data_IF_628348786504
#
_entry.id   IF_628348786504
#
_cell.length_a   1.000
_cell.length_b   1.000
_cell.length_c   1.000
_cell.angle_alpha   90.00
_cell.angle_beta   90.00
_cell.angle_gamma   90.00
#
_symmetry.space_group_name_H-M   'P 1'
#
loop_
_entity.id
_entity.type
_entity.pdbx_description
1 polymer ?
#
# COMPACT_ATOMS: atom_id res chain seq x y z
N UNK A 1 -6.45 -8.35 -20.30
CA UNK A 1 -7.32 -6.45 -19.90
C UNK A 1 -8.52 -6.76 -20.85
N UNK A 2 -8.97 -7.62 -22.20
CA UNK A 2 -10.35 -7.47 -22.83
C UNK A 2 -11.81 -7.69 -22.27
N UNK A 3 -11.86 -8.92 -20.78
CA UNK A 3 -12.57 -8.75 -20.24
C UNK A 3 -12.77 -7.62 -19.11
N UNK A 4 -11.95 -6.75 -19.17
CA UNK A 4 -11.90 -5.28 -17.99
C UNK A 4 -12.36 -4.47 -18.89
N UNK A 5 -12.10 -4.49 -20.16
CA UNK A 5 -12.37 -3.28 -21.35
C UNK A 5 -13.86 -3.28 -21.42
N UNK A 6 -14.50 -4.89 -21.75
CA UNK A 6 -16.01 -5.37 -22.15
C UNK A 6 -16.81 -4.58 -20.88
N UNK A 7 -16.08 -4.91 -19.51
CA UNK A 7 -17.03 -4.47 -18.11
C UNK A 7 -17.31 -3.21 -18.40
N UNK A 8 -16.11 -2.41 -18.80
CA UNK A 8 -15.85 -0.80 -18.87
C UNK A 8 -17.04 -0.14 -19.69
N UNK A 9 -17.16 -0.27 -21.07
CA UNK A 9 -17.61 -0.10 -21.91
C UNK A 9 -19.64 -0.82 -22.02
N UNK A 10 -19.23 -1.70 -22.05
CA UNK A 10 -21.25 -2.67 -21.67
C UNK A 10 -21.27 -2.15 -20.27
N UNK A 11 -20.72 -1.55 -19.06
CA UNK A 11 -21.52 -0.96 -17.64
C UNK A 11 -21.34 -2.07 -16.99
N UNK A 12 -21.14 -1.22 -15.97
CA UNK A 12 -21.31 -2.08 -14.59
C UNK A 12 -22.12 -1.55 -13.73
N UNK A 13 -22.86 -2.42 -12.76
CA UNK A 13 -23.81 -1.82 -11.68
C UNK A 13 -22.58 -1.21 -10.51
N UNK A 14 -23.34 0.00 -10.12
CA UNK A 14 -22.87 1.15 -9.18
C UNK A 14 -23.27 0.00 -7.96
N UNK A 15 -22.11 0.01 -6.88
CA UNK A 15 -22.10 -0.82 -5.52
C UNK A 15 -22.17 0.15 -4.62
N UNK A 16 -22.34 -0.17 -3.49
CA UNK A 16 -22.40 0.52 -2.26
C UNK A 16 -21.16 1.31 -1.90
N UNK A 17 -19.69 0.81 -2.13
CA UNK A 17 -18.85 1.10 -2.45
C UNK A 17 -18.42 2.09 -3.06
N UNK A 18 -18.85 2.12 -4.14
CA UNK A 18 -18.83 3.05 -5.44
C UNK A 18 -18.96 4.51 -4.41
N UNK A 19 -20.46 4.25 -4.56
CA UNK A 19 -21.09 5.55 -3.82
C UNK A 19 -20.75 6.01 -2.57
N UNK A 20 -20.28 4.92 -1.38
CA UNK A 20 -19.02 5.80 -0.26
C UNK A 20 -17.68 6.28 -1.11
N UNK A 21 -17.09 5.77 -1.35
CA UNK A 21 -16.18 6.23 -2.14
C UNK A 21 -16.48 7.28 -2.90
N UNK A 22 -17.19 8.04 -3.51
CA UNK A 22 -17.69 9.13 -4.22
C UNK A 22 -17.97 10.12 -3.38
N UNK A 23 -18.21 9.87 -2.17
CA UNK A 23 -18.95 10.94 -0.74
C UNK A 23 -17.49 11.04 -0.17
N UNK A 24 -16.35 9.98 0.13
CA UNK A 24 -15.33 10.50 0.47
C UNK A 24 -14.85 11.29 -0.25
N UNK A 25 -14.70 11.07 -1.58
CA UNK A 25 -13.69 11.98 -2.35
C UNK A 25 -14.21 13.57 -1.91
N UNK A 26 -15.87 13.20 -2.54
CA UNK A 26 -16.14 14.73 -1.93
C UNK A 26 -15.75 15.86 -0.86
N UNK A 27 -15.73 14.70 0.33
CA UNK A 27 -15.69 15.54 1.67
C UNK A 27 -13.99 15.87 1.70
N UNK A 28 -13.06 14.71 1.34
CA UNK A 28 -11.91 15.12 1.66
C UNK A 28 -11.26 16.33 0.56
N UNK A 29 -11.48 16.87 -0.73
CA UNK A 29 -11.30 17.81 -1.80
C UNK A 29 -12.49 18.75 -1.09
N UNK A 30 -13.60 18.95 -0.39
CA UNK A 30 -14.74 20.28 -0.30
C UNK A 30 -15.22 20.24 -1.60
N UNK A 31 -14.87 19.67 -2.37
CA UNK A 31 -15.17 20.15 -4.20
C UNK A 31 -16.52 18.85 -4.45
N UNK A 32 -17.05 18.77 -5.63
CA UNK A 32 -17.42 17.94 -5.69
C UNK A 32 -17.10 17.78 -7.56
N UNK A 33 -15.91 17.68 -7.71
CA UNK A 33 -15.01 17.43 -8.62
C UNK A 33 -15.80 16.29 -10.12
N UNK A 34 -16.46 15.53 -9.19
CA UNK A 34 -17.00 14.35 -9.84
C UNK A 34 -18.27 15.30 -11.25
N UNK A 35 -18.77 16.04 -10.49
CA UNK A 35 -19.67 16.62 -11.33
C UNK A 35 -19.09 18.10 -12.15
N UNK A 36 -18.33 18.44 -11.54
CA UNK A 36 -17.69 20.06 -11.64
C UNK A 36 -17.23 19.97 -12.71
N UNK A 37 -16.06 18.97 -13.01
CA UNK A 37 -15.13 18.69 -14.20
C UNK A 37 -15.52 18.10 -14.97
N UNK A 38 -15.32 18.28 -16.18
CA UNK A 38 -16.32 17.70 -17.48
C UNK A 38 -15.58 16.49 -17.49
N UNK A 39 -14.51 16.27 -17.13
CA UNK A 39 -13.49 15.09 -17.77
C UNK A 39 -14.33 13.99 -17.01
N UNK A 40 -14.35 14.38 -15.81
CA UNK A 40 -14.82 13.57 -14.31
C UNK A 40 -16.53 13.28 -15.01
N UNK A 41 -17.67 14.30 -15.00
CA UNK A 41 -18.80 14.17 -15.00
C UNK A 41 -19.09 13.14 -16.16
N UNK A 42 -18.31 12.92 -17.44
CA UNK A 42 -18.97 11.97 -18.45
C UNK A 42 -19.08 10.48 -17.75
N UNK A 43 -18.20 10.61 -17.19
CA UNK A 43 -19.19 9.22 -16.33
C UNK A 43 -19.11 8.78 -15.46
N UNK A 44 -18.62 9.79 -14.30
CA UNK A 44 -19.67 9.97 -12.96
C UNK A 44 -21.01 10.61 -12.92
N UNK A 45 -21.28 11.69 -13.78
CA UNK A 45 -22.42 12.26 -13.75
C UNK A 45 -22.69 12.79 -15.15
N UNK A 46 -23.06 11.47 -16.00
CA UNK A 46 -23.52 11.76 -17.06
C UNK A 46 -24.80 12.58 -17.32
N UNK A 47 -25.79 12.74 -16.34
CA UNK A 47 -26.67 13.19 -16.43
C UNK A 47 -26.90 14.73 -15.62
N UNK A 48 -25.60 14.86 -15.53
CA UNK A 48 -25.84 16.57 -14.43
C UNK A 48 -25.93 15.83 -12.71
N UNK A 49 -25.80 14.68 -12.54
CA UNK A 49 -26.19 14.48 -11.18
C UNK A 49 -24.75 12.86 -11.22
N UNK A 50 -24.34 13.06 -9.90
CA UNK A 50 -23.41 11.26 -9.38
C UNK A 50 -24.32 10.27 -9.88
N UNK A 51 -24.04 9.42 -10.70
CA UNK A 51 -24.72 7.88 -10.92
C UNK A 51 -24.59 7.76 -9.03
N UNK A 52 -26.26 6.93 -9.10
CA UNK A 52 -26.41 6.23 -7.50
C UNK A 52 -26.40 4.74 -7.85
N UNK A 53 -26.71 4.48 -6.46
CA UNK A 53 -26.57 2.71 -6.05
C UNK A 53 -27.80 1.91 -7.04
N UNK A 54 -27.05 0.65 -7.38
CA UNK A 54 -27.83 -0.25 -8.66
C UNK A 54 -28.22 0.58 -10.22
N UNK A 55 -27.56 1.95 -10.15
CA UNK A 55 -27.57 2.26 -11.74
C UNK A 55 -26.54 1.41 -12.36
N UNK A 56 -26.84 1.72 -13.98
CA UNK A 56 -25.22 1.08 -14.39
C UNK A 56 -24.30 2.16 -15.08
N UNK A 57 -23.45 2.21 -14.78
CA UNK A 57 -21.60 3.12 -14.84
C UNK A 57 -21.25 2.39 -16.12
N UNK A 58 -21.06 3.19 -17.08
CA UNK A 58 -20.14 3.06 -18.52
C UNK A 58 -19.04 4.09 -18.01
N UNK A 59 -17.78 3.40 -18.42
CA UNK A 59 -16.64 3.93 -19.03
C UNK A 59 -15.53 3.54 -20.10
N UNK A 60 -16.33 4.21 -20.96
CA UNK A 60 -15.89 3.97 -22.37
C UNK A 60 -14.95 4.24 -23.04
N UNK A 61 -14.58 5.52 -22.74
CA UNK A 61 -13.19 6.03 -22.78
C UNK A 61 -11.82 5.01 -22.19
N UNK A 62 -12.33 4.89 -20.94
CA UNK A 62 -11.24 4.11 -20.28
C UNK A 62 -11.46 2.64 -20.93
N UNK A 63 -12.44 2.05 -21.28
CA UNK A 63 -12.58 0.73 -22.25
C UNK A 63 -11.81 0.49 -23.27
N UNK A 64 -11.80 1.79 -24.28
CA UNK A 64 -10.50 2.50 -25.36
C UNK A 64 -9.40 2.23 -25.11
N UNK A 65 -9.18 2.75 -24.09
CA UNK A 65 -7.32 2.92 -23.39
C UNK A 65 -6.97 1.29 -22.79
N UNK A 66 -7.96 0.47 -22.32
CA UNK A 66 -7.58 -0.64 -22.03
C UNK A 66 -7.37 -1.88 -22.97
N UNK A 67 -8.48 -1.78 -24.58
CA UNK A 67 -8.48 -2.22 -25.30
C UNK A 67 -7.03 -1.94 -26.48
N UNK A 68 -6.58 -0.91 -26.74
CA UNK A 68 -5.42 -0.21 -26.78
C UNK A 68 -3.85 -1.28 -26.15
N UNK A 69 -4.43 -0.63 -24.68
CA UNK A 69 -2.93 -1.46 -24.48
C UNK A 69 -2.82 -3.17 -24.62
N UNK A 70 -4.03 -3.65 -24.65
CA UNK A 70 -4.10 -4.90 -24.69
C UNK A 70 -3.98 -5.12 -26.53
N UNK A 71 -4.11 -4.66 -26.89
CA UNK A 71 -3.56 -4.90 -28.79
C UNK A 71 -2.02 -4.54 -29.00
N UNK A 72 -2.18 -3.80 -28.45
CA UNK A 72 -0.45 -3.14 -28.48
C UNK A 72 0.85 -2.79 -27.75
N UNK A 73 0.46 -3.21 -26.64
CA UNK A 73 1.09 -4.22 -25.25
C UNK A 73 1.42 -2.76 -24.45
N UNK A 74 2.08 -3.20 -23.08
CA UNK A 74 1.83 -2.04 -22.14
C UNK A 74 2.93 -0.67 -22.54
N UNK A 75 3.91 -1.16 -23.64
CA UNK A 75 4.48 0.36 -24.46
C UNK A 75 3.79 1.16 -24.74
N UNK A 76 2.31 0.97 -25.40
CA UNK A 76 1.02 2.01 -25.84
C UNK A 76 0.93 2.87 -24.16
N UNK A 77 1.37 2.30 -23.24
CA UNK A 77 1.27 3.33 -21.96
C UNK A 77 1.79 4.21 -21.82
N UNK A 78 3.72 3.95 -22.16
CA UNK A 78 4.35 4.99 -21.89
C UNK A 78 4.91 5.91 -23.52
N UNK A 79 4.25 5.05 -24.37
CA UNK A 79 4.63 5.90 -25.95
C UNK A 79 3.26 6.56 -26.28
N UNK A 80 3.34 7.37 -27.48
CA UNK A 80 2.25 7.56 -28.54
C UNK A 80 0.82 8.15 -27.44
N UNK A 81 -0.08 7.98 -28.49
CA UNK A 81 -1.61 8.93 -27.81
C UNK A 81 -1.63 8.77 -26.32
N UNK A 82 -1.85 7.59 -25.82
CA UNK A 82 -1.96 7.64 -24.48
C UNK A 82 -1.29 8.39 -23.56
N UNK A 83 0.10 8.21 -23.66
CA UNK A 83 1.37 9.13 -22.85
C UNK A 83 1.01 10.56 -23.19
N UNK A 84 1.10 10.73 -24.41
CA UNK A 84 0.83 12.59 -24.93
C UNK A 84 -0.57 13.15 -23.80
N UNK A 85 -1.54 12.25 -23.98
CA UNK A 85 -3.10 12.89 -23.49
C UNK A 85 -2.83 13.41 -22.12
N UNK A 86 -2.11 11.96 -21.24
CA UNK A 86 -1.48 12.24 -19.82
C UNK A 86 -0.72 13.05 -19.31
N UNK A 87 0.50 13.29 -20.44
CA UNK A 87 1.49 14.76 -20.29
C UNK A 87 0.60 15.45 -20.05
N UNK A 88 0.01 16.20 -21.13
CA UNK A 88 -0.95 17.17 -21.40
C UNK A 88 -1.82 17.03 -20.24
N UNK A 89 -2.38 16.78 -19.88
CA UNK A 89 -3.55 16.37 -18.69
C UNK A 89 -2.84 17.29 -17.38
N UNK A 90 -1.35 16.12 -16.88
CA UNK A 90 -0.65 16.92 -15.71
C UNK A 90 -0.52 18.20 -15.57
N UNK A 91 0.34 18.37 -17.04
CA UNK A 91 0.79 20.04 -17.01
C UNK A 91 -0.21 20.91 -17.27
N UNK A 92 -1.49 20.80 -18.02
CA UNK A 92 -2.81 21.80 -18.12
C UNK A 92 -3.01 21.66 -16.40
N UNK A 93 -2.56 21.16 -15.64
CA UNK A 93 -3.18 20.52 -14.11
C UNK A 93 -1.73 21.84 -13.36
N UNK A 94 -0.82 22.37 -13.80
CA UNK A 94 0.33 22.46 -13.50
C UNK A 94 1.40 21.62 -12.72
N UNK A 95 0.83 20.13 -13.47
CA UNK A 95 2.51 19.05 -13.13
C UNK A 95 3.97 19.85 -13.68
N UNK A 96 4.65 18.94 -13.28
CA UNK A 96 6.26 18.97 -14.29
C UNK A 96 6.46 17.93 -15.05
N UNK A 97 5.98 16.11 -15.01
CA UNK A 97 5.77 15.73 -15.64
C UNK A 97 6.07 15.62 -17.08
N UNK A 98 7.02 14.83 -18.10
CA UNK A 98 7.48 15.32 -19.14
C UNK A 98 7.28 13.96 -20.02
N UNK A 99 6.96 13.58 -20.85
CA UNK A 99 6.79 12.78 -22.11
C UNK A 99 8.56 11.93 -21.98
N UNK A 100 9.63 12.32 -21.58
CA UNK A 100 10.71 11.49 -21.05
C UNK A 100 10.70 11.18 -19.97
N UNK A 101 10.06 11.47 -19.18
CA UNK A 101 9.92 10.54 -17.60
C UNK A 101 9.28 9.55 -17.77
N UNK A 102 7.85 9.45 -18.28
CA UNK A 102 7.45 8.45 -18.69
C UNK A 102 8.30 7.25 -19.52
N UNK A 103 9.46 7.37 -21.17
CA UNK A 103 9.74 6.73 -21.74
C UNK A 103 10.74 6.56 -21.09
N UNK A 104 11.37 6.69 -19.97
CA UNK A 104 12.46 6.47 -19.43
C UNK A 104 12.31 5.66 -18.26
N UNK A 105 10.64 5.31 -17.59
CA UNK A 105 9.72 4.91 -16.50
C UNK A 105 10.48 3.34 -16.71
N UNK A 106 10.93 2.80 -16.06
CA UNK A 106 11.84 0.67 -15.69
C UNK A 106 10.79 0.52 -14.16
N UNK A 107 10.24 -0.81 -14.32
CA UNK A 107 10.15 -1.90 -13.20
C UNK A 107 11.38 -1.78 -12.51
N UNK A 108 11.43 -1.81 -11.38
CA UNK A 108 12.30 -2.26 -10.32
C UNK A 108 12.25 -3.38 -9.98
N UNK A 109 12.83 -4.29 -10.36
CA UNK A 109 12.85 -5.80 -9.35
C UNK A 109 13.86 -6.43 -9.16
N UNK A 110 12.97 -6.59 -7.57
CA UNK A 110 14.01 -6.41 -5.91
C UNK A 110 13.53 -7.88 -5.60
N UNK A 111 14.71 -8.32 -4.95
CA UNK A 111 14.62 -9.66 -4.42
C UNK A 111 13.61 -9.91 -3.51
N UNK A 112 12.62 -10.41 -2.94
CA UNK A 112 12.25 -11.22 -1.67
C UNK A 112 12.91 -10.81 -0.27
N UNK A 113 12.20 -10.49 0.80
CA UNK A 113 12.65 -10.64 2.22
C UNK A 113 12.52 -12.12 2.16
N UNK A 114 13.04 -12.79 3.05
CA UNK A 114 12.45 -14.09 3.61
C UNK A 114 12.89 -14.20 5.38
N UNK A 115 12.23 -14.79 6.15
CA UNK A 115 12.33 -14.93 7.32
C UNK A 115 11.87 -16.60 7.11
N UNK A 116 12.66 -17.57 8.05
CA UNK A 116 11.58 -18.41 8.95
C UNK A 116 10.90 -18.12 10.42
N UNK A 117 9.66 -18.55 10.29
CA UNK A 117 8.55 -18.81 11.42
C UNK A 117 7.56 -19.73 11.70
N UNK A 118 7.59 -20.16 13.12
CA UNK A 118 7.37 -21.24 13.76
C UNK A 118 7.32 -22.17 12.51
N UNK A 119 8.29 -22.58 11.95
CA UNK A 119 8.82 -23.92 10.93
C UNK A 119 8.06 -23.55 9.49
N UNK A 120 7.46 -22.49 8.93
CA UNK A 120 7.68 -22.14 7.86
C UNK A 120 8.86 -21.03 7.04
N UNK A 121 8.73 -21.04 6.37
CA UNK A 121 9.30 -20.07 5.58
C UNK A 121 8.27 -19.16 4.63
N UNK A 122 8.42 -17.49 5.15
CA UNK A 122 7.51 -16.86 4.81
C UNK A 122 8.52 -15.42 3.93
N UNK A 123 7.84 -15.41 2.68
CA UNK A 123 8.47 -14.44 1.87
C UNK A 123 7.27 -13.17 1.84
N UNK A 124 7.80 -12.32 1.82
CA UNK A 124 7.24 -11.00 1.53
C UNK A 124 8.41 -9.86 0.55
N UNK A 125 7.73 -8.73 0.15
CA UNK A 125 8.37 -7.61 -0.34
C UNK A 125 9.20 -6.84 0.44
N UNK A 126 10.36 -6.70 -0.12
CA UNK A 126 11.50 -5.60 0.34
C UNK A 126 11.11 -3.98 0.07
N UNK A 127 11.51 -3.08 1.12
CA UNK A 127 11.94 -1.62 1.12
C UNK A 127 11.60 -1.14 -0.79
N UNK A 128 10.90 -0.19 -0.74
CA UNK A 128 9.86 0.43 0.20
C UNK A 128 8.58 -0.07 -0.02
N UNK A 129 8.23 -1.16 0.54
CA UNK A 129 6.74 -1.50 0.30
C UNK A 129 7.28 -2.14 2.52
N UNK A 130 6.17 -2.59 2.65
CA UNK A 130 5.60 -2.92 4.34
C UNK A 130 6.30 -4.44 4.67
N UNK A 131 6.05 -4.83 3.32
CA UNK A 131 6.75 -6.04 3.78
C UNK A 131 7.39 -7.10 4.23
N UNK A 132 8.69 -6.37 5.13
CA UNK A 132 9.39 -6.62 5.58
C UNK A 132 9.16 -5.78 6.62
N UNK A 133 8.48 -4.78 7.50
CA UNK A 133 7.78 -4.46 8.26
C UNK A 133 6.57 -5.47 9.35
N UNK A 134 6.10 -6.30 8.33
CA UNK A 134 4.92 -7.29 8.86
C UNK A 134 6.06 -8.45 8.72
N UNK A 135 7.14 -8.76 8.03
CA UNK A 135 8.03 -10.00 8.82
C UNK A 135 9.01 -9.68 9.67
N UNK A 136 9.45 -8.71 9.94
CA UNK A 136 10.19 -8.26 11.07
C UNK A 136 9.10 -8.27 12.70
N UNK A 137 7.73 -7.99 12.33
CA UNK A 137 6.55 -8.00 13.51
C UNK A 137 6.90 -9.32 14.12
N UNK A 138 6.30 -10.49 12.98
CA UNK A 138 6.51 -11.79 13.00
C UNK A 138 7.66 -12.31 13.88
N UNK A 139 8.80 -11.82 13.06
CA UNK A 139 10.22 -12.67 13.99
C UNK A 139 10.35 -12.03 15.31
N UNK A 140 9.85 -11.03 15.34
CA UNK A 140 9.98 -10.24 17.13
C UNK A 140 8.99 -11.18 18.45
N UNK A 141 7.59 -11.39 17.53
CA UNK A 141 6.94 -11.99 18.44
C UNK A 141 6.92 -13.56 18.52
N UNK A 142 7.88 -14.24 18.00
CA UNK A 142 8.38 -15.49 18.11
C UNK A 142 9.70 -15.25 18.54
N UNK A 143 10.14 -14.22 19.09
CA UNK A 143 11.03 -14.57 19.88
C UNK A 143 10.58 -14.43 21.16
N UNK A 144 9.39 -14.36 21.52
CA UNK A 144 8.57 -13.89 22.79
C UNK A 144 7.89 -15.86 22.73
N UNK A 145 8.36 -16.91 23.19
CA UNK A 145 8.20 -17.96 23.60
C UNK A 145 6.74 -18.12 24.22
N UNK A 146 5.58 -16.94 24.56
CA UNK A 146 4.44 -16.92 24.83
C UNK A 146 3.73 -16.58 23.39
N UNK A 147 3.08 -17.91 22.90
CA UNK A 147 1.97 -18.22 22.14
C UNK A 147 1.15 -17.49 22.78
N UNK A 148 0.13 -16.57 21.76
CA UNK A 148 -1.00 -15.69 22.80
C UNK A 148 -1.92 -16.88 23.07
N UNK A 149 -1.91 -17.94 23.61
CA UNK A 149 -2.22 -18.82 24.48
C UNK A 149 -1.73 -19.37 25.32
N UNK A 150 -2.57 -18.51 26.58
CA UNK A 150 -2.15 -18.36 28.12
C UNK A 150 -1.91 -17.00 28.34
N UNK A 151 -1.71 -16.02 28.07
CA UNK A 151 -1.37 -14.88 27.91
C UNK A 151 -2.86 -14.37 28.19
N UNK A 152 -2.92 -12.63 29.27
CA UNK A 152 -3.60 -11.96 28.81
C UNK A 152 -4.05 -10.88 27.45
N UNK A 153 -5.01 -10.83 27.49
CA UNK A 153 -5.46 -10.19 25.62
C UNK A 153 -4.78 -8.69 25.90
N UNK A 154 -4.59 -8.01 27.38
CA UNK A 154 -3.99 -7.02 27.23
C UNK A 154 -2.17 -7.14 26.75
N UNK A 155 -1.89 -8.22 27.64
CA UNK A 155 -0.14 -8.31 27.74
C UNK A 155 -0.21 -8.60 26.09
N UNK A 156 -0.83 -9.55 25.41
CA UNK A 156 -0.77 -10.27 23.92
C UNK A 156 -0.66 -8.70 22.88
N UNK A 157 -1.61 -7.85 23.07
CA UNK A 157 -2.17 -6.57 22.38
C UNK A 157 -0.94 -5.77 22.47
N UNK A 158 -0.54 -5.39 23.93
CA UNK A 158 0.70 -4.83 24.12
C UNK A 158 2.06 -5.25 23.23
N UNK A 159 2.23 -6.56 23.79
CA UNK A 159 3.68 -7.02 22.88
C UNK A 159 3.77 -7.19 21.34
N UNK A 160 2.50 -6.63 20.85
CA UNK A 160 2.28 -7.03 19.08
C UNK A 160 2.31 -5.44 18.73
N UNK A 161 1.89 -4.47 19.40
CA UNK A 161 2.03 -2.85 19.27
C UNK A 161 3.33 -2.62 19.57
N UNK A 162 4.20 -3.30 20.20
CA UNK A 162 5.53 -2.50 20.56
C UNK A 162 5.85 -2.93 19.59
N UNK A 163 6.53 -4.83 18.95
CA UNK A 163 6.46 -4.75 18.14
C UNK A 163 6.41 -4.64 16.78
N UNK A 164 5.41 -3.93 16.59
CA UNK A 164 5.00 -3.05 15.48
C UNK A 164 5.64 -1.74 15.43
N UNK A 165 5.78 -0.86 16.58
CA UNK A 165 6.58 0.13 16.95
C UNK A 165 8.02 0.09 16.19
N UNK A 166 8.48 -1.20 17.00
CA UNK A 166 10.19 -1.19 16.46
C UNK A 166 9.75 -1.57 14.67
N UNK A 167 9.43 -2.23 14.18
CA UNK A 167 9.67 -2.76 12.73
C UNK A 167 9.35 -1.26 12.30
N UNK A 168 8.11 -0.51 12.60
CA UNK A 168 8.54 0.93 11.93
C UNK A 168 9.26 1.37 12.03
N UNK A 169 9.67 1.70 13.17
CA UNK A 169 11.21 2.49 13.25
C UNK A 169 12.68 2.29 12.60
N UNK A 170 12.78 0.55 12.69
CA UNK A 170 13.66 -0.03 11.31
C UNK A 170 13.30 0.61 10.39
N UNK A 171 12.41 -0.15 9.74
CA UNK A 171 12.06 0.29 8.20
C UNK A 171 11.80 2.17 8.07
N UNK A 172 11.95 3.38 8.76
CA UNK A 172 12.10 4.16 8.76
C UNK A 172 13.66 4.64 8.41
N UNK A 173 14.63 4.00 9.32
CA UNK A 173 16.10 4.24 9.28
C UNK A 173 16.14 3.48 7.87
N UNK A 174 16.06 2.36 7.07
CA UNK A 174 15.84 1.70 6.00
C UNK A 174 16.48 2.57 4.97
N UNK A 175 15.31 3.19 4.74
CA UNK A 175 14.61 4.49 3.70
C UNK A 175 15.42 5.57 3.66
N UNK A 176 15.80 5.99 5.19
CA UNK A 176 16.89 7.20 4.94
C UNK A 176 18.53 6.84 4.44
N UNK A 177 18.62 5.72 4.82
CA UNK A 177 19.82 5.20 4.53
C UNK A 177 20.03 4.94 2.80
N UNK A 178 19.27 4.14 2.26
CA UNK A 178 18.69 4.09 1.06
C UNK A 178 18.57 5.67 0.35
N UNK A 179 17.96 6.64 0.52
CA UNK A 179 17.98 7.55 -0.04
C UNK A 179 19.41 8.40 0.19
N UNK A 180 20.41 8.11 1.13
CA UNK A 180 21.76 8.62 1.20
C UNK A 180 22.60 7.83 0.07
N UNK A 181 22.86 7.04 -0.02
CA UNK A 181 23.84 5.76 -0.63
C UNK A 181 23.69 5.32 -2.02
N UNK A 182 22.39 6.03 -2.58
CA UNK A 182 21.82 5.08 -4.00
C UNK A 182 22.04 3.68 -4.40
N UNK A 183 22.30 2.96 -3.29
CA UNK A 183 22.96 1.40 -3.49
C UNK A 183 21.24 0.71 -2.75
N UNK A 184 21.16 -0.03 -3.85
CA UNK A 184 20.22 -1.16 -3.71
C UNK A 184 21.10 -2.41 -3.01
N UNK A 185 21.58 -1.91 -1.75
CA UNK A 185 22.36 -3.38 -0.73
C UNK A 185 20.94 -3.94 -0.18
N UNK A 186 21.10 -5.08 -0.56
CA UNK A 186 20.11 -6.31 -0.40
C UNK A 186 20.98 -6.59 0.88
N UNK A 187 21.72 -6.79 1.33
CA UNK A 187 22.97 -6.87 2.68
C UNK A 187 22.42 -6.23 3.73
N UNK A 188 21.80 -4.94 3.73
CA UNK A 188 21.83 -4.27 4.83
C UNK A 188 20.28 -4.24 5.17
N UNK A 189 19.46 -4.43 4.28
CA UNK A 189 18.12 -4.96 4.28
C UNK A 189 17.58 -6.15 5.39
N UNK A 190 18.39 -7.29 5.24
CA UNK A 190 18.74 -8.38 5.76
C UNK A 190 19.19 -8.57 7.22
N UNK A 191 20.33 -7.64 7.27
CA UNK A 191 21.57 -7.42 8.35
C UNK A 191 20.09 -6.62 9.19
N UNK A 192 19.55 -5.81 9.00
CA UNK A 192 18.55 -5.03 9.98
C UNK A 192 17.45 -5.77 10.52
N UNK A 193 16.77 -6.44 9.54
CA UNK A 193 15.62 -7.30 10.37
C UNK A 193 16.38 -8.25 11.13
N UNK A 194 17.79 -9.16 11.17
CA UNK A 194 18.29 -10.39 11.97
C UNK A 194 18.80 -9.17 13.13
N UNK A 195 19.92 -8.40 13.23
CA UNK A 195 20.13 -7.39 14.20
C UNK A 195 19.12 -6.35 15.19
N UNK A 196 17.94 -6.17 14.42
CA UNK A 196 17.03 -5.55 15.26
C UNK A 196 16.34 -6.36 15.94
N UNK A 197 15.96 -7.55 15.49
CA UNK A 197 15.31 -8.75 16.28
C UNK A 197 15.67 -9.26 18.11
N UNK A 198 17.27 -9.25 17.62
CA UNK A 198 17.84 -9.72 18.50
C UNK A 198 17.93 -8.17 19.94
N UNK A 199 18.15 -7.19 19.28
CA UNK A 199 18.30 -6.02 20.52
C UNK A 199 16.64 -5.73 21.13
N UNK A 200 16.26 -6.14 19.98
CA UNK A 200 14.48 -5.49 20.27
C UNK A 200 13.69 -7.20 21.65
N UNK A 201 14.15 -7.83 21.22
CA UNK A 201 13.41 -8.77 21.97
C UNK A 201 14.48 -9.02 23.16
N UNK A 202 15.74 -8.37 23.08
CA UNK A 202 16.46 -7.80 24.65
C UNK A 202 15.79 -6.94 25.78
N UNK A 203 15.31 -5.91 24.98
CA UNK A 203 14.70 -4.20 25.41
C UNK A 203 13.21 -4.77 25.79
N UNK A 204 12.83 -5.73 25.02
CA UNK A 204 11.40 -5.74 25.34
C UNK A 204 11.07 -7.28 26.48
N UNK A 205 12.48 -8.00 26.44
CA UNK A 205 12.46 -8.85 28.01
C UNK A 205 12.32 -8.49 29.11
N UNK A 206 13.41 -7.07 28.95
CA UNK A 206 13.13 -6.75 30.11
C UNK A 206 12.02 -5.42 30.68
N UNK A 207 11.17 -5.33 29.78
CA UNK A 207 10.15 -4.62 29.78
C UNK A 207 8.80 -5.73 30.43
N UNK A 208 8.76 -7.06 29.87
CA UNK A 208 7.79 -7.81 30.32
C UNK A 208 8.12 -8.36 31.56
N UNK A 209 9.54 -8.11 32.03
CA UNK A 209 10.06 -8.83 33.45
C UNK A 209 9.74 -7.56 34.84
N UNK A 210 9.98 -6.81 34.17
CA UNK A 210 9.17 -5.30 34.87
C UNK A 210 7.47 -5.15 34.93
N UNK A 211 7.01 -5.45 33.82
CA UNK A 211 5.38 -5.97 34.00
C UNK A 211 4.92 -6.91 35.03
N UNK A 212 6.09 -8.09 35.17
CA UNK A 212 5.74 -8.62 36.10
C UNK A 212 5.99 -8.67 37.72
N UNK A 213 6.45 -7.67 37.57
CA UNK A 213 7.31 -7.43 39.19
C UNK A 213 6.47 -6.26 39.67
N UNK A 214 5.51 -5.88 38.76
CA UNK A 214 4.71 -4.61 39.99
C UNK A 214 3.33 -5.51 40.71
N UNK A 215 3.77 -5.16 42.00
CA UNK A 215 2.83 -5.88 42.75
C UNK A 215 1.37 -5.52 42.29
N UNK A 216 0.57 -6.27 42.11
CA UNK A 216 -1.19 -6.33 41.77
C UNK A 216 -1.79 -5.62 43.21
N UNK A 217 -2.50 -4.64 42.69
CA UNK A 217 -3.07 -3.79 42.88
C UNK A 217 -4.65 -4.46 43.56
N UNK A 218 -4.90 -5.40 44.76
CA UNK A 218 -5.86 -5.83 45.16
C UNK A 218 -6.56 -4.85 44.98
N UNK A 219 -7.63 -5.11 44.25
CA UNK A 219 -9.50 -4.45 44.49
C UNK A 219 -9.80 -5.71 45.14
N UNK A 220 -10.21 -4.92 46.40
CA UNK A 220 -11.38 -5.32 47.03
C UNK A 220 -13.11 -5.11 47.15
#
# INVERSE_FOLDING_TARGET
MTPAADVARNGFRVSEDLVRYMDIAKRITKRNFLVEDPSWALDFAPNGRLVQLGETMYRKRYADTLDTIAREGPDAFYYGPIANSTIRAIQEANGTMTLEDLANYTVAVRPVVQIEYKGYRLSSVSAPASGAVALQMLKTMEGYNTTLEGESEELSTHLMVESMRFAYAAVSLLSIQQRNTNTDDEHSARILVILNTSLVCSRMSMICSKARTLPGSAVG
#
